data_IF_031336166186
#
_entry.id   IF_031336166186
#
_cell.length_a   1.000
_cell.length_b   1.000
_cell.length_c   1.000
_cell.angle_alpha   90.00
_cell.angle_beta   90.00
_cell.angle_gamma   90.00
#
_symmetry.space_group_name_H-M   'P 1'
#
loop_
_entity.id
_entity.type
_entity.pdbx_description
1 polymer ?
#
# COMPACT_ATOMS: atom_id res chain seq x y z
N UNK A 1 1.90 -7.41 17.83
CA UNK A 1 3.41 -7.45 17.02
C UNK A 1 2.99 -8.98 15.97
N UNK A 2 3.23 -8.24 15.00
CA UNK A 2 3.55 -9.65 13.94
C UNK A 2 5.48 -9.16 13.41
N UNK A 3 5.87 -10.11 13.69
CA UNK A 3 7.45 -10.21 13.33
C UNK A 3 7.36 -11.12 11.91
N UNK A 4 8.44 -10.31 11.11
CA UNK A 4 8.97 -11.00 9.75
C UNK A 4 10.47 -11.12 9.66
N UNK A 5 10.86 -12.35 9.42
CA UNK A 5 12.18 -12.55 8.53
C UNK A 5 12.45 -12.04 7.31
N UNK A 6 13.23 -10.99 7.25
CA UNK A 6 13.56 -10.35 5.94
C UNK A 6 14.98 -10.58 6.02
N UNK A 7 15.09 -10.48 4.14
CA UNK A 7 16.73 -10.03 3.84
C UNK A 7 16.90 -8.79 3.78
N UNK A 8 17.95 -8.36 4.38
CA UNK A 8 18.08 -6.66 4.21
C UNK A 8 19.65 -6.71 4.24
N UNK A 9 19.59 -6.48 2.59
CA UNK A 9 21.13 -6.58 1.98
C UNK A 9 22.10 -7.50 2.30
N UNK A 10 21.18 -8.71 1.83
CA UNK A 10 21.96 -10.29 2.23
C UNK A 10 22.22 -11.33 3.88
N UNK A 11 21.22 -10.13 4.42
CA UNK A 11 21.39 -10.16 6.05
C UNK A 11 19.97 -10.73 6.13
N UNK A 12 19.92 -11.79 6.67
CA UNK A 12 18.48 -12.56 7.59
C UNK A 12 18.20 -11.69 9.00
N UNK A 13 17.16 -11.02 8.69
CA UNK A 13 16.78 -10.04 9.70
C UNK A 13 15.44 -10.26 10.54
N UNK A 14 15.34 -10.92 11.71
CA UNK A 14 13.31 -10.51 12.20
C UNK A 14 13.12 -9.44 12.92
N UNK A 15 12.18 -8.78 12.17
CA UNK A 15 11.58 -7.23 12.27
C UNK A 15 10.16 -7.44 12.83
N UNK A 16 10.49 -6.81 14.24
CA UNK A 16 9.05 -6.49 14.89
C UNK A 16 8.37 -5.43 14.33
N UNK A 17 6.87 -5.91 13.52
CA UNK A 17 6.24 -4.86 13.02
C UNK A 17 4.81 -4.55 14.16
N UNK A 18 4.96 -3.25 14.50
CA UNK A 18 3.76 -3.06 15.14
C UNK A 18 2.19 -2.50 14.53
N UNK A 19 3.31 -1.83 13.47
CA UNK A 19 1.71 -0.65 12.10
C UNK A 19 2.09 -1.06 11.33
N UNK A 20 1.14 -1.14 10.17
CA UNK A 20 1.60 -1.58 8.52
C UNK A 20 0.60 0.19 8.29
N UNK A 21 1.16 1.03 7.34
CA UNK A 21 0.08 1.99 6.73
C UNK A 21 0.23 2.11 5.29
N UNK A 22 -0.98 1.93 4.73
CA UNK A 22 -0.42 2.45 3.21
C UNK A 22 -0.50 3.41 2.63
N UNK A 23 -0.09 4.21 1.31
CA UNK A 23 -0.16 5.55 1.29
C UNK A 23 -0.30 5.74 -0.02
N UNK A 24 -1.76 5.84 -0.16
CA UNK A 24 -2.44 6.24 -1.74
C UNK A 24 -2.35 8.27 -1.93
N UNK A 25 -2.43 8.23 -2.91
CA UNK A 25 -2.28 9.43 -4.07
C UNK A 25 -1.04 10.16 -3.86
N UNK A 26 0.30 9.60 -3.67
CA UNK A 26 1.47 9.81 -3.00
C UNK A 26 2.64 10.49 -4.37
N UNK A 27 2.05 10.42 -5.47
CA UNK A 27 2.59 11.17 -6.72
C UNK A 27 3.10 12.22 -6.73
N UNK A 28 4.73 12.45 -6.92
CA UNK A 28 5.69 13.83 -6.81
C UNK A 28 4.83 14.86 -7.47
N UNK A 29 4.23 14.73 -8.61
CA UNK A 29 3.51 15.61 -9.68
C UNK A 29 1.67 15.95 -9.48
N UNK A 30 1.70 16.84 -8.50
CA UNK A 30 0.47 17.23 -8.26
C UNK A 30 -0.25 17.37 -8.96
N UNK A 31 0.02 17.46 -9.87
CA UNK A 31 -0.94 18.30 -11.14
C UNK A 31 -1.53 16.84 -12.18
N UNK A 32 -0.54 15.80 -12.45
CA UNK A 32 -0.93 14.51 -12.40
C UNK A 32 -1.66 13.87 -11.71
N UNK A 33 -1.52 14.50 -10.75
CA UNK A 33 -2.42 13.32 -8.90
C UNK A 33 -3.80 14.01 -8.96
N UNK A 34 -3.57 15.29 -9.59
CA UNK A 34 -5.09 15.98 -9.65
C UNK A 34 -5.88 15.59 -10.68
N UNK A 35 -5.00 15.51 -12.19
CA UNK A 35 -5.59 14.76 -13.32
C UNK A 35 -6.33 13.91 -13.39
N UNK A 36 -5.41 12.31 -12.44
CA UNK A 36 -5.94 11.16 -12.37
C UNK A 36 -7.25 11.48 -11.63
N UNK A 37 -7.10 12.21 -10.63
CA UNK A 37 -8.49 12.34 -9.50
C UNK A 37 -9.54 12.51 -10.50
N UNK A 38 -9.53 13.57 -11.01
CA UNK A 38 -11.03 14.09 -11.83
C UNK A 38 -11.06 12.94 -12.99
N UNK A 39 -10.25 12.39 -14.06
CA UNK A 39 -10.91 11.22 -14.68
C UNK A 39 -11.69 10.35 -13.86
N UNK A 40 -11.01 9.89 -12.53
CA UNK A 40 -11.48 8.63 -11.96
C UNK A 40 -13.32 9.32 -11.51
N UNK A 41 -13.53 10.77 -10.92
CA UNK A 41 -14.43 11.29 -10.63
C UNK A 41 -15.52 11.31 -11.63
N UNK A 42 -15.39 11.85 -12.72
CA UNK A 42 -15.91 11.54 -13.95
C UNK A 42 -16.48 9.75 -14.39
N UNK A 43 -16.00 9.00 -14.09
CA UNK A 43 -16.40 7.55 -14.10
C UNK A 43 -17.17 7.38 -12.76
N UNK A 44 -17.00 8.38 -11.41
CA UNK A 44 -18.30 8.43 -10.54
C UNK A 44 -17.76 7.55 -9.44
N UNK A 45 -16.34 7.39 -9.82
CA UNK A 45 -15.34 7.40 -7.81
C UNK A 45 -15.24 8.48 -7.17
N UNK A 46 -15.61 8.45 -5.88
CA UNK A 46 -15.48 9.45 -4.91
C UNK A 46 -13.88 9.77 -5.14
N UNK A 47 -13.53 11.19 -4.62
CA UNK A 47 -12.57 12.13 -4.63
C UNK A 47 -11.92 11.60 -3.44
N UNK A 48 -10.72 11.74 -3.06
CA UNK A 48 -9.72 10.99 -1.48
C UNK A 48 -9.98 12.27 -0.71
N UNK A 49 -10.30 11.92 0.28
CA UNK A 49 -10.26 13.04 1.48
C UNK A 49 -9.00 14.02 1.79
N UNK A 50 -7.71 13.55 1.49
CA UNK A 50 -6.63 14.33 1.25
C UNK A 50 -5.82 13.39 0.40
N UNK A 51 -5.19 14.58 -0.13
CA UNK A 51 -3.55 14.12 -0.90
C UNK A 51 -2.57 14.36 -0.41
N UNK A 52 -1.46 13.36 0.41
CA UNK A 52 -2.11 12.20 0.32
C UNK A 52 -2.84 11.82 1.12
N UNK A 53 -3.51 10.17 1.03
CA UNK A 53 -4.11 9.76 2.08
C UNK A 53 -3.30 9.02 2.37
N UNK A 54 -3.54 8.52 3.65
CA UNK A 54 -2.79 7.38 4.60
C UNK A 54 -3.95 6.63 5.18
N UNK A 55 -3.96 5.34 5.32
CA UNK A 55 -4.87 4.37 6.11
C UNK A 55 -4.06 3.30 6.61
N UNK A 56 -4.36 2.78 7.82
CA UNK A 56 -4.11 1.77 9.19
C UNK A 56 -4.65 0.73 8.71
N UNK A 57 -4.01 -0.65 7.99
CA UNK A 57 -4.04 -1.91 8.00
C UNK A 57 -3.45 -2.93 8.97
N UNK A 58 -3.98 -3.80 9.02
CA UNK A 58 -3.30 -4.58 9.95
C UNK A 58 -1.82 -5.14 9.79
N UNK A 59 -1.11 -5.23 10.41
CA UNK A 59 -0.14 -5.58 10.50
C UNK A 59 0.35 -7.30 10.62
N UNK A 60 -0.90 -7.97 10.75
CA UNK A 60 -0.87 -9.33 10.53
C UNK A 60 -0.96 -9.70 9.43
N UNK A 61 -1.15 -8.62 7.84
CA UNK A 61 -1.65 -8.99 6.61
C UNK A 61 -0.06 -8.75 5.87
N UNK A 62 0.84 -8.27 6.06
CA UNK A 62 1.89 -8.52 6.07
C UNK A 62 2.92 -10.07 5.45
N UNK A 63 3.44 -10.51 4.48
CA UNK A 63 4.01 -11.57 4.49
C UNK A 63 4.95 -11.64 3.60
N UNK A 64 6.06 -12.71 3.78
CA UNK A 64 6.84 -13.01 2.63
C UNK A 64 6.35 -14.33 2.07
N UNK A 65 5.69 -15.20 2.11
CA UNK A 65 5.37 -16.07 1.28
C UNK A 65 5.00 -16.09 0.00
N UNK A 66 5.50 -17.15 -0.44
CA UNK A 66 5.45 -16.94 -2.31
C UNK A 66 4.05 -16.93 -2.70
N UNK A 67 2.79 -17.20 -2.35
CA UNK A 67 1.43 -17.43 -2.36
C UNK A 67 0.55 -17.13 -1.29
N UNK A 68 -0.64 -16.38 -1.33
CA UNK A 68 -1.62 -16.01 -0.55
C UNK A 68 -2.70 -16.20 -1.80
N UNK A 69 -3.65 -16.53 -0.60
CA UNK A 69 -5.34 -16.59 -0.94
C UNK A 69 -6.19 -15.42 -1.05
N UNK A 70 -6.81 -14.70 -2.09
CA UNK A 70 -7.50 -13.30 -2.83
C UNK A 70 -8.60 -14.04 -2.88
N UNK A 71 -9.63 -13.20 -3.17
CA UNK A 71 -11.13 -13.04 -3.66
C UNK A 71 -10.86 -12.49 -5.11
N UNK A 72 -11.88 -13.49 -5.79
CA UNK A 72 -12.07 -12.84 -7.16
C UNK A 72 -11.77 -11.15 -7.64
N UNK A 73 -12.30 -10.45 -6.49
CA UNK A 73 -12.70 -9.11 -6.73
C UNK A 73 -11.36 -8.53 -6.13
N UNK A 74 -10.28 -8.74 -6.34
CA UNK A 74 -8.83 -8.28 -5.69
C UNK A 74 -8.10 -8.12 -7.06
N UNK A 75 -7.50 -6.65 -6.91
CA UNK A 75 -6.36 -6.07 -7.87
C UNK A 75 -4.86 -6.68 -7.08
N UNK A 76 -4.26 -6.32 -7.93
CA UNK A 76 -2.56 -6.27 -7.02
C UNK A 76 -1.88 -4.96 -7.84
N UNK A 77 -1.17 -4.46 -6.57
CA UNK A 77 -0.94 -3.20 -6.65
C UNK A 77 0.94 -3.04 -6.04
N UNK A 78 1.66 -2.38 -6.78
CA UNK A 78 3.34 -2.95 -6.71
C UNK A 78 3.20 -1.63 -5.94
N UNK A 79 3.83 -1.67 -4.86
CA UNK A 79 3.98 0.14 -3.64
C UNK A 79 5.21 -0.42 -2.94
N UNK A 80 6.32 0.99 -3.05
CA UNK A 80 7.43 1.03 -2.30
C UNK A 80 7.23 0.86 -0.62
N UNK A 81 7.70 -0.26 -0.22
CA UNK A 81 8.05 -0.25 0.81
C UNK A 81 9.05 -0.12 1.70
N UNK A 82 9.11 0.87 2.55
CA UNK A 82 9.90 1.77 3.79
C UNK A 82 10.34 1.49 5.25
#
# INVERSE_FOLDING_TARGET
MHELTLDLDGRQATVPIETAVVAGWTGRDRGAVEEHIAELEALGVARPSSVPLFYRVSASRLTTAREIETTASSSGEVEAVV
#
